data_IF_132641241542
#
_entry.id   IF_132641241542
#
_cell.length_a   1.000
_cell.length_b   1.000
_cell.length_c   1.000
_cell.angle_alpha   90.00
_cell.angle_beta   90.00
_cell.angle_gamma   90.00
#
_symmetry.space_group_name_H-M   'P 1'
#
loop_
_entity.id
_entity.type
_entity.pdbx_description
1 polymer ?
#
# COMPACT_ATOMS: atom_id res chain seq x y z
N UNK A 1 10.23 4.44 -24.81
CA UNK A 1 10.15 3.48 -26.11
C UNK A 1 11.43 2.63 -26.18
N UNK A 2 11.42 1.37 -26.32
CA UNK A 2 13.01 0.53 -27.01
C UNK A 2 12.69 0.47 -28.16
N UNK A 3 13.96 0.34 -29.05
CA UNK A 3 13.93 0.00 -30.43
C UNK A 3 14.01 -1.14 -30.97
N UNK A 4 13.13 -1.76 -32.24
CA UNK A 4 13.40 -2.82 -32.17
C UNK A 4 14.43 -3.31 -32.56
N UNK A 5 15.82 -2.63 -32.96
CA UNK A 5 17.30 -2.70 -33.23
C UNK A 5 17.62 -3.13 -32.20
N UNK A 6 17.75 -2.52 -30.46
CA UNK A 6 17.84 -2.66 -29.27
C UNK A 6 18.44 -4.08 -28.80
N UNK A 7 19.45 -4.73 -28.29
CA UNK A 7 19.55 -6.01 -28.16
C UNK A 7 19.01 -6.18 -26.64
N UNK A 8 18.30 -7.07 -25.85
CA UNK A 8 17.50 -7.64 -25.05
C UNK A 8 17.79 -7.09 -23.52
N UNK A 9 19.40 -7.41 -23.73
CA UNK A 9 20.11 -6.73 -22.60
C UNK A 9 19.96 -4.92 -22.28
N UNK A 10 20.43 -4.46 -23.44
CA UNK A 10 20.32 -3.05 -23.62
C UNK A 10 18.79 -2.69 -22.91
N UNK A 11 17.59 -3.42 -23.89
CA UNK A 11 15.92 -3.27 -22.59
C UNK A 11 16.35 -3.20 -21.28
N UNK A 12 16.80 -4.29 -20.86
CA UNK A 12 16.97 -4.60 -19.09
C UNK A 12 17.45 -3.82 -19.10
N UNK A 13 18.89 -3.11 -19.22
CA UNK A 13 19.52 -2.03 -18.43
C UNK A 13 18.14 -0.84 -18.79
N UNK A 14 17.70 -0.66 -19.76
CA UNK A 14 16.68 0.50 -19.88
C UNK A 14 15.35 0.33 -18.40
N UNK A 15 14.90 -0.51 -18.19
CA UNK A 15 13.89 -1.13 -17.71
C UNK A 15 14.11 -1.44 -16.41
N UNK A 16 15.58 -1.65 -15.36
CA UNK A 16 16.42 -1.68 -14.31
C UNK A 16 16.43 0.08 -13.53
N UNK A 17 16.03 0.83 -14.69
CA UNK A 17 16.02 2.10 -14.52
C UNK A 17 14.85 2.55 -13.41
N UNK A 18 14.09 2.00 -14.47
CA UNK A 18 11.94 1.67 -13.77
C UNK A 18 11.90 0.85 -12.89
N UNK A 19 12.15 -0.17 -12.69
CA UNK A 19 11.77 -1.42 -11.85
C UNK A 19 12.97 -1.28 -10.49
N UNK A 20 13.77 -0.88 -10.67
CA UNK A 20 14.85 -0.66 -9.59
C UNK A 20 15.59 -2.05 -9.85
N UNK A 21 15.05 -3.44 -10.04
CA UNK A 21 15.66 -4.76 -10.27
C UNK A 21 16.96 -4.52 -10.79
N UNK A 22 17.69 -5.74 -10.95
CA UNK A 22 19.47 -5.80 -11.86
C UNK A 22 19.18 -6.28 -13.21
N UNK A 23 19.63 -5.99 -14.61
CA UNK A 23 19.58 -6.42 -15.76
C UNK A 23 19.02 -8.27 -15.47
N UNK A 24 20.51 -8.70 -15.28
CA UNK A 24 20.94 -10.20 -14.57
C UNK A 24 19.91 -10.99 -13.64
N UNK A 25 18.55 -10.04 -12.91
CA UNK A 25 18.09 -10.87 -12.37
C UNK A 25 16.43 -10.40 -12.69
N UNK A 26 15.89 -10.27 -14.11
CA UNK A 26 15.21 -9.68 -14.46
C UNK A 26 14.85 -10.91 -15.86
N UNK A 27 13.56 -11.67 -15.38
CA UNK A 27 12.98 -12.69 -16.67
C UNK A 27 11.76 -11.56 -17.60
N UNK A 28 12.11 -11.46 -18.73
CA UNK A 28 11.54 -10.54 -19.66
C UNK A 28 10.10 -11.59 -20.54
N UNK A 29 8.99 -11.74 -20.72
CA UNK A 29 8.24 -11.99 -21.00
C UNK A 29 7.59 -11.04 -21.90
N UNK A 30 6.84 -11.17 -23.52
CA UNK A 30 6.36 -10.46 -24.13
C UNK A 30 4.77 -11.21 -23.92
N UNK A 31 3.54 -10.40 -23.43
CA UNK A 31 2.40 -10.96 -23.91
C UNK A 31 1.60 -9.83 -25.11
N UNK A 32 0.66 -10.58 -24.95
CA UNK A 32 0.17 -10.17 -26.48
C UNK A 32 -1.35 -8.97 -25.88
N UNK A 33 -2.28 -8.46 -26.33
CA UNK A 33 -3.60 -7.65 -26.09
C UNK A 33 -4.68 -8.40 -24.86
N UNK A 34 -3.96 -9.61 -25.12
CA UNK A 34 -5.04 -10.18 -24.10
C UNK A 34 -4.13 -10.76 -22.90
N UNK A 35 -3.18 -10.27 -22.46
CA UNK A 35 -2.45 -10.61 -21.81
C UNK A 35 -1.73 -11.92 -21.32
N UNK A 36 -1.76 -13.01 -22.83
CA UNK A 36 -1.09 -14.12 -22.87
C UNK A 36 0.25 -14.19 -23.23
N UNK A 37 1.09 -14.84 -22.64
CA UNK A 37 2.46 -15.03 -22.97
C UNK A 37 2.65 -15.92 -24.90
N UNK A 38 3.05 -14.71 -25.26
CA UNK A 38 3.59 -14.95 -26.86
C UNK A 38 5.07 -14.92 -26.74
N UNK A 39 6.26 -14.51 -25.70
CA UNK A 39 7.42 -15.08 -26.30
C UNK A 39 8.27 -15.49 -24.93
N UNK A 40 8.95 -15.60 -24.15
CA UNK A 40 10.47 -15.42 -23.63
C UNK A 40 11.09 -15.06 -24.23
N UNK A 41 11.89 -13.79 -23.01
CA UNK A 41 13.05 -12.88 -24.33
C UNK A 41 14.20 -13.27 -22.99
N UNK A 42 14.24 -14.61 -23.10
CA UNK A 42 15.52 -15.20 -22.29
C UNK A 42 17.20 -14.99 -22.74
N UNK A 43 17.17 -14.87 -24.06
CA UNK A 43 18.82 -14.19 -24.64
C UNK A 43 18.95 -12.96 -24.79
N UNK A 44 19.45 -12.92 -24.09
CA UNK A 44 20.40 -11.38 -23.83
C UNK A 44 20.65 -10.67 -25.23
N UNK A 45 21.54 -11.43 -26.16
CA UNK A 45 21.99 -11.32 -26.93
C UNK A 45 20.98 -10.92 -28.46
N UNK A 46 19.89 -11.43 -28.30
CA UNK A 46 18.97 -10.86 -29.50
C UNK A 46 18.01 -9.83 -29.39
N UNK A 47 17.94 -9.13 -30.42
CA UNK A 47 17.31 -8.09 -30.83
C UNK A 47 16.12 -7.96 -30.50
N UNK A 48 15.02 -7.09 -30.05
CA UNK A 48 13.40 -7.26 -29.43
C UNK A 48 12.80 -7.70 -30.82
N UNK A 49 13.33 -7.31 -32.28
CA UNK A 49 12.79 -7.44 -33.22
C UNK A 49 12.70 -8.82 -33.66
N UNK A 50 13.48 -9.99 -32.87
CA UNK A 50 13.24 -11.19 -33.29
C UNK A 50 12.15 -11.83 -32.75
N UNK A 51 11.73 -11.50 -31.61
CA UNK A 51 10.29 -11.52 -30.78
C UNK A 51 8.86 -11.37 -31.70
N UNK A 52 9.35 -10.18 -32.25
CA UNK A 52 8.01 -9.83 -33.36
C UNK A 52 7.25 -8.84 -32.67
N UNK A 53 7.51 -7.91 -31.54
CA UNK A 53 6.61 -7.43 -31.05
C UNK A 53 5.76 -6.45 -31.84
N UNK A 54 4.47 -6.31 -31.42
CA UNK A 54 3.27 -5.81 -31.88
C UNK A 54 3.62 -4.41 -30.75
N UNK A 55 2.79 -3.36 -31.97
CA UNK A 55 2.49 -2.01 -30.73
C UNK A 55 0.58 -2.89 -29.90
N UNK A 56 0.56 -2.15 -28.32
CA UNK A 56 -0.37 -2.78 -28.21
C UNK A 56 0.23 -4.25 -27.01
N UNK A 57 1.44 -4.63 -27.38
CA UNK A 57 1.70 -5.92 -26.53
C UNK A 57 2.45 -5.41 -24.95
N UNK A 58 2.41 -5.79 -24.33
CA UNK A 58 3.24 -5.64 -22.75
C UNK A 58 4.46 -6.52 -22.74
N UNK A 59 5.26 -5.62 -22.28
CA UNK A 59 6.60 -6.35 -22.02
C UNK A 59 6.76 -6.65 -19.86
N UNK A 60 5.87 -7.88 -20.03
CA UNK A 60 5.97 -8.53 -18.66
C UNK A 60 7.33 -8.72 -17.85
N UNK A 61 8.04 -7.95 -16.98
CA UNK A 61 8.65 -7.89 -15.87
C UNK A 61 8.66 -8.65 -15.07
N UNK A 62 9.37 -10.15 -14.95
CA UNK A 62 9.65 -10.87 -13.55
C UNK A 62 11.10 -10.73 -13.04
N UNK A 63 11.19 -10.27 -11.31
CA UNK A 63 11.58 -10.53 -10.66
C UNK A 63 12.09 -11.60 -9.92
N UNK A 64 13.81 -12.06 -10.45
CA UNK A 64 14.18 -13.42 -9.91
C UNK A 64 15.05 -13.09 -8.84
N UNK A 65 15.42 -11.67 -8.25
CA UNK A 65 16.37 -11.78 -7.42
C UNK A 65 15.63 -12.35 -5.82
N UNK A 66 16.38 -13.54 -5.60
CA UNK A 66 16.36 -13.62 -3.97
C UNK A 66 16.67 -12.57 -3.15
N UNK A 67 17.15 -11.72 -3.00
CA UNK A 67 17.37 -11.00 -2.68
C UNK A 67 15.99 -9.50 -2.44
N UNK A 68 15.53 -9.48 -3.65
CA UNK A 68 14.62 -8.32 -3.70
C UNK A 68 13.83 -7.78 -2.45
N UNK A 69 13.35 -6.48 -2.73
CA UNK A 69 13.15 -5.82 -1.11
C UNK A 69 11.43 -5.99 -1.53
N UNK A 70 11.21 -6.37 -3.13
CA UNK A 70 9.67 -6.61 -3.34
C UNK A 70 9.51 -8.26 -3.48
N UNK A 71 10.65 -8.97 -3.34
CA UNK A 71 10.17 -10.41 -2.62
C UNK A 71 9.53 -10.87 -1.51
N UNK A 72 8.57 -11.71 -2.16
CA UNK A 72 7.32 -12.17 -0.90
C UNK A 72 6.65 -10.51 -0.45
N UNK A 73 6.11 -9.73 -1.28
CA UNK A 73 5.03 -8.97 -0.97
C UNK A 73 5.59 -8.21 0.30
N UNK A 74 6.39 -7.35 0.32
CA UNK A 74 6.66 -6.32 1.81
C UNK A 74 6.24 -5.05 1.12
N UNK A 75 6.14 -4.75 -0.06
CA UNK A 75 6.02 -3.79 -0.77
C UNK A 75 4.42 -3.49 -0.65
N UNK A 76 3.67 -4.60 -0.54
CA UNK A 76 2.33 -4.45 -1.06
C UNK A 76 1.61 -5.31 -0.09
N UNK A 77 1.82 -5.84 0.93
CA UNK A 77 1.10 -6.17 2.16
C UNK A 77 1.51 -5.50 3.24
N UNK A 78 0.24 -4.33 3.01
CA UNK A 78 0.13 -4.00 4.51
C UNK A 78 0.13 -4.89 6.37
N UNK A 79 -0.20 -6.62 6.15
CA UNK A 79 -0.01 -7.14 7.22
C UNK A 79 1.27 -7.46 7.59
N UNK A 80 2.46 -7.57 6.91
CA UNK A 80 3.52 -7.89 7.54
C UNK A 80 4.29 -6.79 8.45
N UNK A 81 3.69 -5.16 7.88
CA UNK A 81 4.01 -4.05 8.79
C UNK A 81 3.77 -4.28 10.06
N UNK A 82 4.48 -4.72 11.13
CA UNK A 82 3.84 -4.66 12.63
C UNK A 82 3.91 -3.32 13.11
N UNK A 83 2.23 -2.82 13.48
CA UNK A 83 1.75 -1.87 13.32
C UNK A 83 2.24 -0.89 15.12
N UNK A 84 2.94 -0.15 15.23
CA UNK A 84 2.74 0.08 17.08
C UNK A 84 1.96 0.12 17.69
N UNK A 85 1.33 -0.79 18.64
CA UNK A 85 0.21 -0.70 19.61
C UNK A 85 0.35 -0.41 21.09
N UNK A 86 0.24 0.77 21.34
CA UNK A 86 0.36 1.29 22.52
C UNK A 86 0.03 0.56 24.01
N UNK A 87 0.47 0.17 25.07
CA UNK A 87 0.10 -0.37 26.24
C UNK A 87 -0.74 0.75 26.24
N UNK A 88 -1.92 0.06 27.53
CA UNK A 88 -2.90 1.05 28.22
C UNK A 88 -2.29 1.78 29.36
N UNK A 89 -1.37 1.36 30.20
CA UNK A 89 -0.42 2.10 30.71
C UNK A 89 0.72 2.91 30.12
N UNK A 90 1.25 2.79 29.33
CA UNK A 90 1.99 3.56 28.29
C UNK A 90 0.87 5.15 27.82
N UNK A 91 0.03 4.66 27.83
CA UNK A 91 -1.40 5.67 27.27
C UNK A 91 -1.20 6.85 28.71
N UNK A 92 -1.51 6.02 29.67
CA UNK A 92 -2.17 6.55 30.58
C UNK A 92 -1.21 7.72 31.35
N UNK A 93 0.53 7.24 30.90
CA UNK A 93 1.26 8.15 31.55
C UNK A 93 1.58 9.81 30.79
N UNK A 94 1.44 9.40 29.51
CA UNK A 94 1.34 10.66 28.98
C UNK A 94 -0.07 11.72 29.44
N UNK A 95 0.63 12.71 29.50
CA UNK A 95 -0.16 14.42 30.07
C UNK A 95 -1.08 14.70 28.55
N UNK A 96 -0.86 14.67 27.78
CA UNK A 96 -2.01 15.26 26.83
C UNK A 96 -2.59 14.33 26.08
N UNK A 97 -3.03 13.31 27.16
CA UNK A 97 -3.79 12.44 26.11
C UNK A 97 -5.63 12.79 26.57
N UNK A 98 -6.23 12.27 25.41
CA UNK A 98 -7.65 12.43 25.39
C UNK A 98 -8.26 12.08 26.67
N UNK A 99 -7.89 10.35 27.41
CA UNK A 99 -8.01 9.93 28.65
C UNK A 99 -8.02 10.54 29.55
N UNK A 100 -6.66 11.47 30.49
CA UNK A 100 -6.46 12.32 31.11
C UNK A 100 -7.60 13.71 31.17
N UNK A 101 -7.83 14.39 29.75
CA UNK A 101 -8.66 15.20 29.45
C UNK A 101 -10.08 14.84 29.71
N UNK A 102 -10.32 13.78 29.44
CA UNK A 102 -11.63 13.45 29.56
C UNK A 102 -11.96 12.78 31.34
N UNK A 103 -11.04 12.75 32.12
CA UNK A 103 -11.07 12.25 33.44
C UNK A 103 -11.06 13.69 34.21
N UNK A 104 -10.34 14.66 33.84
CA UNK A 104 -10.96 15.46 34.24
C UNK A 104 -11.73 16.77 33.56
N UNK A 105 -12.56 16.35 32.96
CA UNK A 105 -13.86 16.96 32.42
C UNK A 105 -15.53 16.05 33.41
N UNK A 106 -14.69 14.61 33.33
CA UNK A 106 -15.72 14.12 33.97
C UNK A 106 -15.61 14.19 35.65
N UNK A 107 -14.41 14.94 36.18
CA UNK A 107 -14.59 14.40 37.30
C UNK A 107 -14.51 16.31 37.88
N UNK A 108 -14.97 17.16 37.23
CA UNK A 108 -15.69 18.74 37.45
C UNK A 108 -16.97 18.41 37.41
N UNK A 109 -17.71 17.51 36.20
CA UNK A 109 -19.11 17.35 36.09
C UNK A 109 -19.43 15.91 35.81
N UNK A 110 -20.03 15.08 36.87
CA UNK A 110 -20.00 13.54 36.24
C UNK A 110 -21.46 13.33 34.97
N UNK A 111 -21.76 14.44 34.83
CA UNK A 111 -22.55 14.47 33.46
C UNK A 111 -22.21 14.71 32.59
N UNK A 112 -21.02 15.12 32.35
CA UNK A 112 -20.17 15.87 31.17
C UNK A 112 -20.31 14.47 30.16
N UNK A 113 -20.48 14.34 28.80
CA UNK A 113 -20.15 13.79 27.98
C UNK A 113 -19.73 14.58 26.08
N UNK A 114 -18.59 14.22 25.95
CA UNK A 114 -18.07 14.37 24.51
C UNK A 114 -19.27 15.35 23.73
N UNK A 115 -20.40 14.77 23.63
CA UNK A 115 -21.15 15.15 22.35
C UNK A 115 -21.92 16.61 22.80
N UNK A 116 -21.73 16.94 24.39
CA UNK A 116 -22.70 18.28 24.71
C UNK A 116 -21.17 19.09 25.20
N UNK A 117 -20.03 18.83 25.29
CA UNK A 117 -18.95 19.49 25.13
C UNK A 117 -19.08 20.07 23.37
N UNK A 118 -19.29 19.27 22.69
CA UNK A 118 -19.07 19.30 20.59
C UNK A 118 -20.54 20.06 20.37
N UNK A 119 -21.45 20.10 21.11
CA UNK A 119 -22.66 20.90 20.81
C UNK A 119 -22.53 22.24 21.85
N UNK A 120 -22.48 22.35 22.72
CA UNK A 120 -21.69 23.84 23.02
C UNK A 120 -20.64 24.63 22.32
N UNK A 121 -19.91 24.07 21.68
CA UNK A 121 -18.87 24.70 20.88
C UNK A 121 -19.04 25.29 19.65
N UNK A 122 -20.03 24.26 19.17
CA UNK A 122 -21.27 24.60 17.83
C UNK A 122 -21.78 25.60 17.88
N UNK A 123 -22.38 26.14 19.30
CA UNK A 123 -23.41 26.78 20.08
C UNK A 123 -25.48 26.25 19.22
N UNK A 124 -24.93 24.68 19.20
CA UNK A 124 -26.02 24.27 18.97
C UNK A 124 -26.48 23.27 20.33
N UNK A 125 -28.01 23.18 20.38
CA UNK A 125 -28.50 23.02 21.59
C UNK A 125 -28.27 21.13 21.55
N UNK A 126 -27.65 20.49 22.87
CA UNK A 126 -27.54 19.26 22.64
C UNK A 126 -28.76 18.32 23.22
N UNK A 127 -29.25 17.31 22.06
CA UNK A 127 -30.11 16.72 22.30
C UNK A 127 -29.60 15.35 22.38
N UNK A 128 -30.27 14.70 23.50
CA UNK A 128 -30.03 13.43 23.93
C UNK A 128 -30.13 12.14 22.58
N UNK A 129 -29.29 11.60 22.49
CA UNK A 129 -29.55 10.62 21.55
C UNK A 129 -31.14 9.54 21.97
N UNK A 130 -31.42 9.26 20.92
CA UNK A 130 -32.80 8.30 21.56
C UNK A 130 -32.07 6.97 22.56
N UNK A 131 -32.88 6.52 23.69
CA UNK A 131 -32.45 5.13 23.98
C UNK A 131 -32.32 4.20 23.19
N UNK A 132 -30.93 3.28 23.13
CA UNK A 132 -31.00 2.64 22.32
C UNK A 132 -32.13 1.10 22.41
N UNK A 133 -32.63 0.97 21.67
CA UNK A 133 -33.80 -0.15 21.82
C UNK A 133 -33.25 -1.82 21.87
N UNK A 134 -32.81 -1.90 22.85
CA UNK A 134 -32.33 -3.07 22.75
C UNK A 134 -33.41 -4.61 22.11
N UNK A 135 -33.05 -4.55 20.41
CA UNK A 135 -34.22 -5.74 19.72
C UNK A 135 -33.99 -6.71 20.74
N UNK A 136 -35.29 -7.37 21.15
CA UNK A 136 -34.60 -9.19 21.83
C UNK A 136 -34.96 -9.64 20.54
N UNK A 137 -33.76 -10.03 20.64
CA UNK A 137 -33.41 -10.89 19.23
C UNK A 137 -34.30 -12.64 20.08
#
# INVERSE_FOLDING_TARGET
RPAPQSTIESVKVKLSFHCGTSASAMALSLLDEGGATVASMWEDNRKLGFYSPHNGYTIHITDTDPGSLSAGGWLEDTSLVEKYRMSDTDYDKREKSYRKWKNEKVAGDPSWTLEKEMAMRRGVEYVPPPPKVRCRV
#
